data_IF_553307368817
#
_entry.id   IF_553307368817
#
_cell.length_a   1.000
_cell.length_b   1.000
_cell.length_c   1.000
_cell.angle_alpha   90.00
_cell.angle_beta   90.00
_cell.angle_gamma   90.00
#
_symmetry.space_group_name_H-M   'P 1'
#
loop_
_entity.id
_entity.type
_entity.pdbx_description
1 polymer ?
#
# COMPACT_ATOMS: atom_id res chain seq x y z
N UNK A 1 -46.02 40.67 27.07
CA UNK A 1 -46.34 39.02 27.13
C UNK A 1 -45.50 38.28 25.49
N UNK A 2 -44.43 37.42 26.01
CA UNK A 2 -44.42 36.41 25.23
C UNK A 2 -42.96 36.04 25.27
N UNK A 3 -42.87 34.51 26.57
CA UNK A 3 -42.77 33.66 26.02
C UNK A 3 -41.07 32.94 26.12
N UNK A 4 -41.11 32.47 27.49
CA UNK A 4 -39.52 31.45 28.37
C UNK A 4 -38.98 30.78 27.23
N UNK A 5 -37.79 30.69 27.18
CA UNK A 5 -37.21 29.36 27.14
C UNK A 5 -36.34 29.12 27.87
N UNK A 6 -36.56 28.19 28.38
CA UNK A 6 -35.81 27.15 29.34
C UNK A 6 -34.13 26.69 28.75
N UNK A 7 -33.48 26.74 29.28
CA UNK A 7 -31.89 26.41 28.94
C UNK A 7 -31.70 25.14 29.95
N UNK A 8 -32.00 23.85 29.63
CA UNK A 8 -31.41 22.95 29.65
C UNK A 8 -29.86 22.71 30.26
N UNK A 9 -29.70 22.73 30.85
CA UNK A 9 -28.23 22.41 30.80
C UNK A 9 -28.07 21.13 30.98
N UNK A 10 -27.58 19.84 30.69
CA UNK A 10 -27.12 18.73 30.86
C UNK A 10 -26.05 18.24 30.90
N UNK A 11 -25.81 17.92 31.95
CA UNK A 11 -24.32 18.00 32.63
C UNK A 11 -23.61 16.36 32.05
N UNK A 12 -22.59 16.26 31.58
CA UNK A 12 -21.71 15.27 31.15
C UNK A 12 -21.10 14.52 32.42
N UNK A 13 -21.41 13.21 32.29
CA UNK A 13 -20.62 12.18 33.59
C UNK A 13 -19.95 11.49 32.72
N UNK A 14 -18.66 11.44 33.40
CA UNK A 14 -17.38 10.66 32.72
C UNK A 14 -17.70 9.24 33.51
N UNK A 15 -17.53 8.23 33.00
CA UNK A 15 -17.18 6.83 33.60
C UNK A 15 -16.12 6.10 33.19
N UNK A 16 -15.20 6.00 34.02
CA UNK A 16 -14.46 5.29 33.29
C UNK A 16 -14.02 4.13 33.87
N UNK A 17 -13.71 2.97 33.52
CA UNK A 17 -13.61 1.56 33.51
C UNK A 17 -12.25 0.51 33.72
N UNK A 18 -11.44 0.46 34.92
CA UNK A 18 -10.31 -0.11 34.71
C UNK A 18 -9.99 -1.23 34.42
N UNK A 19 -8.56 -1.50 34.05
CA UNK A 19 -7.82 -2.74 33.87
C UNK A 19 -7.60 -3.68 34.63
N UNK A 20 -7.57 -4.81 34.88
CA UNK A 20 -6.96 -5.90 36.07
C UNK A 20 -5.67 -6.50 35.40
N UNK A 21 -4.86 -6.55 35.78
CA UNK A 21 -3.99 -7.32 35.28
C UNK A 21 -3.73 -8.41 36.29
N UNK A 22 -3.52 -9.58 35.84
CA UNK A 22 -2.92 -10.74 36.57
C UNK A 22 -1.92 -11.56 35.68
N UNK A 23 -0.59 -11.44 36.92
CA UNK A 23 0.53 -12.56 36.53
C UNK A 23 0.57 -13.70 37.36
N UNK A 24 0.80 -14.87 37.36
CA UNK A 24 1.03 -15.86 38.12
C UNK A 24 2.63 -16.47 37.08
N UNK A 25 3.28 -16.59 38.05
CA UNK A 25 4.69 -17.24 38.26
C UNK A 25 4.78 -19.05 38.64
N UNK A 26 5.83 -19.62 38.26
CA UNK A 26 6.37 -20.90 39.08
C UNK A 26 5.89 -22.02 38.55
N UNK A 27 6.68 -22.93 38.59
CA UNK A 27 7.79 -23.52 38.82
C UNK A 27 8.42 -25.01 37.58
N UNK A 28 9.42 -24.80 36.97
CA UNK A 28 10.23 -25.96 37.73
C UNK A 28 10.29 -27.23 38.06
N UNK A 29 11.29 -27.92 37.89
CA UNK A 29 11.89 -29.26 38.13
C UNK A 29 11.89 -30.65 37.19
N UNK A 30 12.36 -31.52 36.73
CA UNK A 30 13.66 -31.77 36.86
C UNK A 30 13.60 -33.18 36.16
N UNK A 31 14.77 -33.94 36.43
CA UNK A 31 15.17 -34.86 35.42
C UNK A 31 15.02 -36.23 36.07
N UNK A 32 15.37 -37.69 35.42
CA UNK A 32 15.66 -39.10 35.76
C UNK A 32 15.52 -39.97 34.71
N UNK A 33 16.29 -40.36 34.03
CA UNK A 33 17.22 -41.94 33.97
C UNK A 33 17.35 -43.13 34.98
N UNK A 34 17.49 -44.37 34.51
CA UNK A 34 18.65 -44.81 34.00
C UNK A 34 17.99 -46.29 33.96
N UNK A 35 18.96 -47.03 32.89
CA UNK A 35 18.89 -48.42 32.47
C UNK A 35 20.15 -49.10 31.78
N UNK A 36 20.95 -49.34 32.08
CA UNK A 36 22.22 -49.96 31.31
C UNK A 36 21.91 -51.28 30.98
N UNK A 37 22.56 -51.84 29.98
CA UNK A 37 23.28 -53.11 29.94
C UNK A 37 24.18 -53.46 28.51
N UNK A 38 25.31 -53.79 28.95
CA UNK A 38 26.71 -53.76 27.83
C UNK A 38 26.35 -55.13 27.31
N UNK A 39 27.88 -54.92 26.29
CA UNK A 39 28.30 -55.89 25.63
C UNK A 39 29.10 -55.82 24.11
N UNK A 40 30.17 -55.98 24.47
CA UNK A 40 31.40 -55.42 22.95
C UNK A 40 31.91 -56.80 23.77
N UNK A 41 32.86 -57.70 22.48
CA UNK A 41 33.97 -57.08 21.55
C UNK A 41 33.94 -57.66 20.54
N UNK A 42 35.02 -57.13 19.47
CA UNK A 42 36.18 -56.86 18.48
C UNK A 42 36.11 -57.95 17.75
N UNK A 43 36.38 -57.67 16.59
CA UNK A 43 37.45 -57.92 15.65
C UNK A 43 37.80 -57.30 14.37
N UNK A 44 39.24 -57.27 14.21
CA UNK A 44 40.34 -56.59 13.70
C UNK A 44 39.90 -56.59 11.83
N UNK A 45 40.29 -55.15 11.13
CA UNK A 45 40.95 -55.16 10.21
C UNK A 45 41.64 -56.27 9.04
N UNK A 46 41.22 -55.94 7.39
CA UNK A 46 42.09 -55.64 6.28
C UNK A 46 41.92 -55.70 4.83
N UNK A 47 42.45 -54.01 4.18
CA UNK A 47 41.86 -54.24 2.98
C UNK A 47 43.15 -54.87 1.95
N UNK A 48 42.89 -55.51 0.84
CA UNK A 48 43.42 -54.65 -0.24
C UNK A 48 42.86 -55.03 -2.06
N UNK A 49 43.53 -53.51 -2.51
CA UNK A 49 43.11 -53.07 -3.65
C UNK A 49 43.43 -54.27 -4.92
N UNK A 50 42.18 -53.99 -6.14
CA UNK A 50 43.05 -53.79 -7.22
C UNK A 50 42.46 -53.00 -8.79
N UNK A 51 42.44 -52.23 -9.56
CA UNK A 51 42.48 -51.57 -10.83
C UNK A 51 42.00 -52.33 -11.69
N UNK A 52 41.15 -51.74 -12.78
CA UNK A 52 40.91 -52.15 -13.96
C UNK A 52 40.19 -50.50 -14.81
N UNK A 53 40.85 -49.78 -15.96
CA UNK A 53 41.28 -48.92 -16.33
C UNK A 53 40.21 -48.34 -17.63
N UNK A 54 40.01 -47.47 -17.79
CA UNK A 54 39.90 -46.33 -19.67
C UNK A 54 38.39 -45.89 -19.69
N UNK A 55 38.69 -44.89 -20.81
CA UNK A 55 39.33 -43.85 -20.85
C UNK A 55 38.48 -42.30 -20.84
N UNK A 56 39.77 -41.43 -21.48
CA UNK A 56 39.08 -39.69 -20.87
C UNK A 56 38.83 -39.30 -21.62
N UNK A 57 37.75 -38.37 -22.31
CA UNK A 57 37.54 -37.59 -22.72
C UNK A 57 37.36 -36.28 -22.56
N UNK A 58 38.50 -35.21 -23.17
CA UNK A 58 38.60 -33.66 -23.15
C UNK A 58 37.80 -33.14 -23.69
N UNK A 59 37.17 -32.13 -22.92
CA UNK A 59 36.82 -30.72 -23.16
C UNK A 59 37.77 -29.66 -23.70
N UNK A 60 37.42 -29.33 -24.98
CA UNK A 60 38.15 -27.71 -25.50
C UNK A 60 37.76 -26.74 -24.72
N UNK A 61 38.58 -26.14 -24.29
CA UNK A 61 38.45 -24.54 -23.57
C UNK A 61 38.12 -23.95 -24.38
N UNK A 62 36.51 -23.40 -23.85
CA UNK A 62 35.68 -22.51 -24.49
C UNK A 62 35.82 -21.46 -23.76
N UNK A 63 36.86 -20.18 -24.40
CA UNK A 63 36.67 -18.79 -23.75
C UNK A 63 35.59 -18.71 -22.84
N UNK A 64 34.87 -18.63 -21.74
CA UNK A 64 33.90 -17.59 -21.52
C UNK A 64 33.94 -16.44 -22.32
N UNK A 65 32.58 -16.02 -23.22
CA UNK A 65 32.59 -14.59 -23.64
C UNK A 65 32.32 -13.75 -22.48
N UNK A 66 32.82 -12.59 -22.35
CA UNK A 66 32.80 -11.60 -21.40
C UNK A 66 31.18 -11.37 -21.68
N UNK A 67 30.20 -11.65 -20.81
CA UNK A 67 29.19 -10.87 -20.19
C UNK A 67 29.37 -10.13 -19.68
N UNK A 68 29.38 -8.85 -20.59
CA UNK A 68 29.63 -6.85 -20.26
C UNK A 68 27.98 -7.13 -19.72
N UNK A 69 27.83 -6.80 -17.92
CA UNK A 69 26.53 -6.12 -17.72
C UNK A 69 25.98 -5.27 -18.03
N UNK A 70 24.97 -5.38 -18.71
CA UNK A 70 24.29 -3.77 -19.00
C UNK A 70 23.90 -3.34 -17.66
N UNK A 71 24.26 -3.01 -17.35
CA UNK A 71 24.09 -1.97 -15.65
C UNK A 71 23.22 -1.32 -16.04
N UNK A 72 21.88 -0.97 -16.78
CA UNK A 72 20.77 -0.23 -17.11
C UNK A 72 20.26 -0.26 -15.85
N UNK A 73 20.18 0.45 -14.48
CA UNK A 73 19.33 1.01 -13.06
C UNK A 73 18.13 0.31 -13.96
N UNK A 74 17.10 -0.78 -13.33
CA UNK A 74 16.00 -1.23 -13.33
C UNK A 74 14.96 0.54 -12.91
N UNK A 75 13.49 -0.19 -13.70
CA UNK A 75 12.59 1.18 -13.14
C UNK A 75 12.29 1.06 -11.77
N UNK A 76 12.52 2.48 -11.43
CA UNK A 76 12.15 2.73 -10.41
C UNK A 76 10.67 2.81 -10.11
N UNK A 77 10.33 2.47 -8.65
CA UNK A 77 8.46 2.36 -8.24
C UNK A 77 8.44 3.33 -7.52
N UNK A 78 7.20 4.33 -7.97
CA UNK A 78 6.47 5.20 -7.66
C UNK A 78 5.23 5.22 -6.99
N UNK A 79 4.67 5.46 -6.03
CA UNK A 79 3.54 5.14 -5.41
C UNK A 79 3.06 6.90 -5.67
N UNK A 80 1.77 6.76 -6.58
CA UNK A 80 0.74 7.35 -7.66
C UNK A 80 -0.28 7.54 -6.78
N UNK A 81 -0.95 8.35 -6.11
CA UNK A 81 -2.17 8.44 -5.54
C UNK A 81 -2.88 8.87 -6.72
N UNK A 82 -4.22 8.60 -6.49
CA UNK A 82 -5.69 8.30 -7.51
C UNK A 82 -6.46 8.94 -6.66
N UNK A 83 -7.88 9.06 -7.35
CA UNK A 83 -9.09 9.45 -6.57
C UNK A 83 -10.09 8.10 -6.69
N UNK A 84 -10.70 7.42 -5.62
CA UNK A 84 -11.52 6.45 -6.79
C UNK A 84 -12.89 6.93 -5.13
N UNK A 85 -13.46 6.21 -5.73
CA UNK A 85 -15.11 6.66 -4.76
C UNK A 85 -15.31 5.65 -3.79
N UNK A 86 -15.57 6.39 -2.49
CA UNK A 86 -16.00 5.65 -1.27
C UNK A 86 -17.54 6.27 -0.80
N UNK A 87 -18.17 5.53 0.53
CA UNK A 87 -19.15 5.57 0.80
C UNK A 87 -19.00 6.96 1.45
N UNK A 88 -18.00 7.44 1.46
CA UNK A 88 -17.60 9.06 2.86
C UNK A 88 -17.37 9.49 1.39
N UNK A 89 -17.40 9.63 0.14
CA UNK A 89 -17.22 10.67 -0.80
C UNK A 89 -15.60 10.08 -1.28
N UNK A 90 -15.21 10.84 -2.49
CA UNK A 90 -14.04 10.92 -3.13
C UNK A 90 -12.56 10.78 -1.77
N UNK A 91 -12.26 9.82 -2.17
CA UNK A 91 -10.50 9.09 -1.20
C UNK A 91 -9.46 9.14 -2.31
N UNK A 92 -8.41 8.85 -1.71
CA UNK A 92 -7.22 8.63 -2.30
C UNK A 92 -6.71 7.60 -2.11
N UNK A 93 -6.84 6.85 -3.27
CA UNK A 93 -6.01 5.39 -3.20
C UNK A 93 -4.85 5.03 -3.77
N UNK A 94 -3.63 4.03 -3.51
CA UNK A 94 -2.23 4.25 -3.69
C UNK A 94 -2.37 3.07 -4.65
N UNK A 95 -1.60 3.36 -6.00
CA UNK A 95 -1.28 2.79 -6.93
C UNK A 95 0.38 2.72 -7.06
N UNK A 96 1.43 1.58 -7.56
CA UNK A 96 2.58 1.94 -7.65
C UNK A 96 2.59 1.47 -9.19
N UNK A 97 3.35 2.19 -9.69
CA UNK A 97 3.53 2.42 -11.44
C UNK A 97 5.41 2.60 -11.35
N UNK A 98 5.85 2.18 -12.58
CA UNK A 98 7.34 2.19 -12.98
C UNK A 98 7.60 3.12 -13.67
N UNK A 99 8.76 3.99 -13.22
CA UNK A 99 8.89 5.13 -13.94
C UNK A 99 10.63 4.37 -14.83
N UNK A 100 10.87 5.21 -15.96
CA UNK A 100 12.07 4.47 -16.26
C UNK A 100 12.59 5.47 -17.20
N UNK A 101 14.14 6.26 -17.34
CA UNK A 101 13.85 7.08 -18.02
C UNK A 101 14.22 8.44 -18.16
N UNK A 102 13.40 8.67 -16.41
CA UNK A 102 13.11 10.23 -16.41
C UNK A 102 13.33 10.17 -14.36
N UNK A 103 13.60 11.41 -14.42
CA UNK A 103 13.74 11.06 -12.67
C UNK A 103 12.32 11.22 -11.99
N UNK A 104 12.48 10.66 -11.17
CA UNK A 104 10.99 9.90 -10.54
C UNK A 104 10.17 10.71 -9.59
N UNK A 105 10.63 11.84 -9.40
CA UNK A 105 9.70 12.87 -9.00
C UNK A 105 8.97 13.47 -10.10
N UNK A 106 9.96 13.92 -11.50
CA UNK A 106 9.27 13.95 -12.62
C UNK A 106 7.99 13.40 -12.84
N UNK A 107 8.26 11.85 -12.96
CA UNK A 107 7.34 10.97 -13.48
C UNK A 107 6.52 10.66 -12.57
N UNK A 108 6.42 11.01 -11.42
CA UNK A 108 5.42 10.81 -10.06
C UNK A 108 4.46 12.05 -10.45
N UNK A 109 4.84 13.43 -10.70
CA UNK A 109 3.73 14.22 -10.90
C UNK A 109 3.47 14.19 -12.33
N UNK A 110 3.91 13.69 -13.41
CA UNK A 110 3.02 13.66 -14.35
C UNK A 110 2.07 12.27 -14.72
N UNK A 111 2.43 11.58 -13.89
CA UNK A 111 1.42 10.24 -13.64
C UNK A 111 -0.25 10.65 -12.93
N UNK A 112 0.30 11.73 -12.53
CA UNK A 112 -0.63 12.61 -11.02
C UNK A 112 -1.40 13.12 -12.73
N UNK A 113 -0.89 14.39 -13.11
CA UNK A 113 -1.61 15.23 -14.59
C UNK A 113 -2.17 14.06 -15.22
N UNK A 114 -1.55 13.42 -15.80
CA UNK A 114 -1.87 12.44 -17.22
C UNK A 114 -3.25 11.69 -16.62
N UNK A 115 -3.09 11.25 -15.29
CA UNK A 115 -4.11 10.29 -15.17
C UNK A 115 -4.66 8.97 -15.62
N UNK A 116 -3.51 8.40 -16.13
CA UNK A 116 -3.82 6.76 -16.78
C UNK A 116 -3.80 6.10 -15.39
N UNK A 117 -4.11 5.16 -14.03
CA UNK A 117 -4.35 4.36 -13.63
C UNK A 117 -4.33 3.44 -14.13
N UNK A 118 -3.74 2.26 -13.67
CA UNK A 118 -4.20 0.90 -14.29
C UNK A 118 -5.29 0.01 -13.51
N UNK A 119 -5.41 0.80 -12.10
CA UNK A 119 -6.86 0.57 -12.04
C UNK A 119 -8.17 1.37 -12.48
N UNK A 120 -8.93 1.09 -13.14
CA UNK A 120 -9.92 1.51 -13.97
C UNK A 120 -11.38 2.23 -13.15
N UNK A 121 -11.15 1.69 -11.65
CA UNK A 121 -11.88 2.38 -10.75
C UNK A 121 -11.24 3.99 -10.17
N UNK A 122 -10.23 4.04 -10.34
CA UNK A 122 -9.26 4.86 -9.71
C UNK A 122 -9.10 6.01 -11.73
N UNK A 123 -9.25 7.61 -10.82
CA UNK A 123 -9.07 8.34 -11.60
C UNK A 123 -8.38 9.68 -11.19
N UNK A 124 -7.79 10.88 -12.36
CA UNK A 124 -7.00 12.03 -11.67
C UNK A 124 -8.53 12.68 -11.80
N UNK A 125 -7.90 14.00 -10.51
CA UNK A 125 -8.94 14.97 -10.30
C UNK A 125 -7.79 16.29 -11.31
N UNK A 126 -6.69 15.76 -11.54
CA UNK A 126 -6.14 17.46 -12.21
C UNK A 126 -6.78 17.40 -13.72
N UNK A 127 -6.92 18.61 -14.21
CA UNK A 127 -7.04 19.28 -15.62
C UNK A 127 -6.08 18.84 -16.59
N UNK A 128 -6.18 18.68 -17.25
CA UNK A 128 -4.74 18.57 -18.47
C UNK A 128 -4.40 19.91 -18.47
N UNK A 129 -2.66 18.78 -18.47
CA UNK A 129 -1.58 20.42 -18.59
C UNK A 129 -0.25 19.23 -18.07
N UNK A 130 0.79 19.88 -17.84
CA UNK A 130 1.62 19.19 -16.84
C UNK A 130 2.66 20.60 -15.99
N UNK A 131 3.84 19.82 -15.39
CA UNK A 131 4.60 20.70 -14.76
C UNK A 131 5.64 21.20 -15.74
N UNK A 132 6.36 22.42 -15.41
CA UNK A 132 7.36 22.70 -15.82
C UNK A 132 8.51 22.38 -15.50
N UNK A 133 8.47 22.05 -13.72
CA UNK A 133 9.77 21.40 -13.42
C UNK A 133 8.91 20.85 -11.95
N UNK A 134 9.51 19.96 -11.58
CA UNK A 134 9.50 19.24 -9.90
C UNK A 134 10.81 18.68 -9.63
N UNK A 135 11.48 19.22 -8.42
CA UNK A 135 12.45 19.12 -7.55
C UNK A 135 12.57 18.94 -6.42
N UNK A 136 13.38 18.66 -6.00
CA UNK A 136 13.80 18.35 -4.13
C UNK A 136 14.76 19.47 -3.93
N UNK A 137 14.08 20.03 -3.10
CA UNK A 137 14.77 21.23 -2.51
C UNK A 137 15.63 20.86 -1.10
N UNK A 138 16.34 21.29 -0.22
CA UNK A 138 16.85 20.68 1.34
C UNK A 138 15.01 20.75 2.24
N UNK A 139 14.92 21.54 1.61
CA UNK A 139 13.54 22.00 2.90
C UNK A 139 11.89 21.92 2.42
N UNK A 140 12.21 21.58 1.10
CA UNK A 140 10.64 21.07 0.44
C UNK A 140 10.89 20.19 -1.14
N UNK A 141 9.42 19.92 -1.53
CA UNK A 141 9.35 20.08 -3.03
C UNK A 141 9.04 20.90 -3.61
N UNK A 142 9.83 21.76 -4.75
CA UNK A 142 9.34 22.86 -5.72
C UNK A 142 8.41 21.89 -6.44
N UNK A 143 7.42 22.76 -6.99
CA UNK A 143 6.93 22.44 -8.30
C UNK A 143 6.36 23.61 -9.16
N UNK A 144 7.06 23.43 -10.29
CA UNK A 144 7.27 24.71 -11.50
C UNK A 144 5.68 24.45 -12.06
N UNK A 145 4.95 25.53 -11.99
CA UNK A 145 3.80 25.47 -13.30
C UNK A 145 4.25 26.00 -14.31
N UNK A 146 3.82 25.20 -15.66
CA UNK A 146 3.99 25.70 -16.56
C UNK A 146 3.54 27.03 -17.64
N UNK A 147 2.20 27.43 -16.57
CA UNK A 147 1.39 28.57 -16.96
C UNK A 147 0.62 28.96 -15.79
N UNK A 148 -0.26 30.08 -15.89
CA UNK A 148 -1.20 30.20 -15.15
C UNK A 148 -2.78 29.72 -14.87
N UNK A 149 -2.86 28.32 -15.80
CA UNK A 149 -3.88 27.64 -15.79
C UNK A 149 -4.96 27.42 -14.16
N UNK A 150 -3.45 27.09 -13.51
CA UNK A 150 -3.76 26.37 -12.63
C UNK A 150 -3.60 26.90 -11.02
N UNK A 151 -3.65 28.20 -11.58
CA UNK A 151 -3.62 29.25 -10.31
C UNK A 151 -5.12 29.28 -10.12
N UNK A 152 -5.95 28.81 -10.80
CA UNK A 152 -7.82 28.76 -10.52
C UNK A 152 -8.39 27.57 -10.26
N UNK A 153 -9.30 27.01 -9.47
CA UNK A 153 -9.83 25.72 -10.19
C UNK A 153 -10.47 25.04 -11.13
N UNK A 154 -10.73 26.07 -12.04
CA UNK A 154 -11.17 25.76 -13.00
C UNK A 154 -13.08 25.35 -12.84
N UNK A 155 -13.29 24.37 -13.37
CA UNK A 155 -14.62 23.00 -13.00
C UNK A 155 -14.56 22.94 -11.82
N UNK A 156 -13.93 22.05 -11.27
CA UNK A 156 -13.57 21.49 -9.47
C UNK A 156 -14.42 22.88 -8.81
N UNK A 157 -14.98 21.83 -8.17
CA UNK A 157 -15.41 22.04 -6.84
C UNK A 157 -14.44 22.39 -6.26
N UNK A 158 -14.90 23.40 -4.37
CA UNK A 158 -13.72 23.53 -3.82
C UNK A 158 -13.05 22.40 -2.58
N UNK A 159 -13.91 20.79 -2.42
CA UNK A 159 -13.68 20.23 -1.82
C UNK A 159 -12.98 18.83 -3.42
N UNK A 160 -12.86 19.34 -4.32
CA UNK A 160 -12.08 17.93 -5.50
C UNK A 160 -11.52 18.81 -5.59
N UNK A 161 -10.84 20.06 -5.47
CA UNK A 161 -9.68 21.19 -5.87
C UNK A 161 -8.43 20.91 -4.41
N UNK A 162 -9.20 20.96 -3.69
CA UNK A 162 -8.47 20.31 -2.33
C UNK A 162 -7.79 18.67 -2.43
N UNK A 163 -8.58 17.71 -2.51
CA UNK A 163 -7.89 16.64 -2.98
C UNK A 163 -7.14 16.43 -4.08
N UNK A 164 -7.39 17.21 -5.15
CA UNK A 164 -6.46 17.26 -6.21
C UNK A 164 -5.37 17.89 -5.74
N UNK A 165 -5.02 18.62 -5.06
CA UNK A 165 -3.91 19.30 -4.11
C UNK A 165 -3.27 18.19 -3.20
N UNK A 166 -4.09 17.40 -2.38
CA UNK A 166 -3.69 16.38 -1.97
C UNK A 166 -3.21 14.92 -2.67
N UNK A 167 -3.58 14.65 -3.96
CA UNK A 167 -3.58 14.16 -4.68
C UNK A 167 -1.67 13.93 -5.59
N UNK A 168 -1.36 15.27 -5.52
CA UNK A 168 -0.23 15.25 -5.63
C UNK A 168 1.20 15.91 -4.27
N UNK A 169 0.32 15.98 -3.11
CA UNK A 169 1.30 16.00 -2.16
C UNK A 169 1.53 14.95 -1.55
N UNK A 170 0.74 13.69 -1.53
CA UNK A 170 0.72 12.51 -1.20
C UNK A 170 1.71 11.30 -2.24
N UNK A 171 1.14 11.84 -3.49
CA UNK A 171 2.20 11.60 -4.50
C UNK A 171 4.01 11.48 -4.44
N UNK A 172 4.34 12.58 -4.30
CA UNK A 172 5.67 13.50 -4.28
C UNK A 172 6.42 13.48 -3.13
N UNK A 173 5.46 13.32 -1.77
CA UNK A 173 6.03 13.06 -0.38
C UNK A 173 6.22 11.50 -0.44
N UNK A 174 5.25 10.35 -0.81
CA UNK A 174 5.62 9.02 -1.10
C UNK A 174 6.77 8.95 -1.94
N UNK A 175 7.03 9.59 -3.13
CA UNK A 175 7.96 9.23 -3.86
C UNK A 175 9.26 9.62 -3.27
N UNK A 176 9.56 10.57 -2.51
CA UNK A 176 10.89 10.75 -2.00
C UNK A 176 11.70 10.27 -0.54
N UNK A 177 9.93 9.85 -0.10
CA UNK A 177 10.18 8.54 1.26
C UNK A 177 10.03 9.83 2.53
N UNK A 178 10.00 11.40 2.22
CA UNK A 178 9.87 12.22 2.80
C UNK A 178 8.67 12.99 3.05
N UNK A 179 8.32 13.69 4.67
CA UNK A 179 7.35 14.85 4.43
C UNK A 179 7.34 16.14 3.84
N UNK A 180 8.53 16.28 3.35
CA UNK A 180 8.67 17.71 3.13
C UNK A 180 7.13 18.84 2.16
N UNK A 181 6.99 19.84 3.01
CA UNK A 181 6.12 20.64 2.14
C UNK A 181 6.33 20.76 0.12
N UNK A 182 5.04 20.89 0.10
CA UNK A 182 5.27 21.47 -1.73
C UNK A 182 5.00 22.20 -1.97
N UNK A 183 5.90 23.58 -2.13
CA UNK A 183 5.66 24.82 -2.56
C UNK A 183 5.95 25.25 -4.11
N UNK A 184 4.91 26.25 -4.82
CA UNK A 184 4.70 26.37 -5.95
C UNK A 184 5.05 27.64 -6.30
N UNK A 185 5.51 27.04 -7.80
CA UNK A 185 5.99 28.32 -8.65
C UNK A 185 5.41 28.98 -9.54
N UNK A 186 5.78 29.82 -9.76
CA UNK A 186 5.57 30.00 -11.65
C UNK A 186 6.35 31.39 -11.96
N UNK A 187 7.17 31.00 -13.01
CA UNK A 187 8.61 31.71 -13.67
C UNK A 187 9.58 32.07 -12.49
N UNK A 188 9.66 30.78 -11.54
CA UNK A 188 10.15 30.93 -10.75
C UNK A 188 10.18 32.09 -9.60
N UNK A 189 8.70 32.33 -9.64
CA UNK A 189 8.24 32.82 -8.38
C UNK A 189 7.22 32.69 -7.64
N UNK A 190 7.04 32.81 -6.23
CA UNK A 190 5.81 31.87 -5.41
C UNK A 190 4.69 32.11 -5.91
N UNK A 191 4.03 31.11 -6.37
CA UNK A 191 2.84 31.44 -6.60
C UNK A 191 1.47 31.42 -5.25
N UNK A 192 1.07 32.27 -5.59
CA UNK A 192 -0.56 32.65 -4.52
C UNK A 192 -1.13 31.63 -4.44
N UNK A 193 -1.47 30.66 -5.58
CA UNK A 193 -2.76 29.39 -5.14
C UNK A 193 -2.34 28.19 -5.87
N UNK A 194 -2.82 27.43 -6.13
CA UNK A 194 -2.22 26.05 -6.74
C UNK A 194 -4.12 25.51 -6.90
N UNK A 195 -4.94 25.53 -7.90
CA UNK A 195 -6.42 25.07 -8.09
C UNK A 195 -7.27 25.68 -7.27
N UNK A 196 -6.92 27.19 -6.81
CA UNK A 196 -7.92 28.01 -6.29
C UNK A 196 -7.66 27.48 -5.19
N UNK A 197 -6.58 27.08 -4.43
CA UNK A 197 -6.16 27.02 -2.87
C UNK A 197 -4.71 28.11 -2.47
N UNK A 198 -4.94 28.38 -1.58
CA UNK A 198 -3.48 29.13 -0.99
C UNK A 198 -2.56 28.19 -0.58
N UNK A 199 -1.57 28.81 -1.07
CA UNK A 199 -0.06 27.54 -1.25
C UNK A 199 1.43 28.19 -0.64
N UNK A 200 0.68 29.83 -0.06
CA UNK A 200 2.11 30.30 0.41
C UNK A 200 2.88 29.83 1.57
N UNK A 201 2.28 29.06 2.07
CA UNK A 201 3.03 28.39 3.62
C UNK A 201 3.73 26.86 2.88
N UNK A 202 3.89 26.80 1.51
CA UNK A 202 4.18 25.65 1.64
C UNK A 202 2.42 24.18 1.67
N UNK A 203 2.39 23.04 0.81
CA UNK A 203 1.71 22.04 0.84
C UNK A 203 2.17 21.21 1.56
N UNK A 204 1.14 20.58 2.79
CA UNK A 204 1.35 19.45 3.50
C UNK A 204 0.40 18.68 3.55
N UNK A 205 0.56 17.62 3.34
CA UNK A 205 -0.13 15.98 3.52
C UNK A 205 -1.24 16.51 4.91
N UNK A 206 -2.74 16.28 4.56
CA UNK A 206 -3.37 16.23 5.37
C UNK A 206 -3.55 14.89 6.16
N UNK A 207 -3.80 14.73 7.94
CA UNK A 207 -4.21 13.72 7.74
C UNK A 207 -4.82 12.25 7.35
N UNK A 208 -4.06 11.04 7.25
CA UNK A 208 -4.17 9.94 5.86
C UNK A 208 -6.23 9.81 6.37
N UNK A 209 -6.86 9.60 7.84
CA UNK A 209 -7.61 9.37 7.36
C UNK A 209 -8.82 10.58 7.13
N UNK A 210 -8.52 11.72 6.66
CA UNK A 210 -8.84 12.48 6.17
C UNK A 210 -9.56 12.28 4.66
N UNK A 211 -8.28 11.58 3.87
CA UNK A 211 -8.02 11.60 2.81
C UNK A 211 -7.79 10.50 2.06
N UNK A 212 -6.89 9.40 2.93
CA UNK A 212 -7.11 8.17 2.02
C UNK A 212 -7.91 7.50 2.33
N UNK A 213 -8.64 6.49 1.06
CA UNK A 213 -9.31 5.65 1.06
C UNK A 213 -8.75 4.54 2.87
N UNK A 214 -10.04 4.17 3.37
CA UNK A 214 -9.20 3.63 4.68
C UNK A 214 -9.27 1.84 4.49
N UNK A 215 -9.17 1.11 3.20
CA UNK A 215 -8.44 0.36 2.75
C UNK A 215 -7.70 0.21 1.31
N UNK A 216 -7.34 -0.16 1.44
CA UNK A 216 -6.16 -0.16 -0.01
C UNK A 216 -5.20 -1.28 -0.06
N UNK A 217 -5.66 -1.69 -1.50
CA UNK A 217 -4.81 -3.19 -1.68
C UNK A 217 -3.44 -2.72 -2.77
N UNK A 218 -1.95 -3.21 -2.36
CA UNK A 218 -1.04 -3.06 -2.46
C UNK A 218 -0.68 -4.09 -3.82
N UNK A 219 -0.65 -5.18 -2.97
CA UNK A 219 -0.35 -6.69 -3.64
C UNK A 219 -1.91 -7.32 -3.39
N UNK A 220 -2.36 -8.78 -4.43
CA UNK A 220 -2.25 -8.36 -5.66
C UNK A 220 -2.30 -7.33 -6.72
N UNK A 221 -1.63 -6.15 -7.92
CA UNK A 221 -1.70 -5.25 -8.22
C UNK A 221 -2.49 -5.23 -9.54
N UNK A 222 -3.69 -4.48 -10.04
CA UNK A 222 -4.90 -4.48 -10.71
C UNK A 222 -3.99 -5.57 -12.22
N UNK A 223 -5.20 -6.55 -12.20
CA UNK A 223 -4.53 -7.43 -13.79
C UNK A 223 -3.55 -8.46 -13.57
N UNK A 224 -2.96 -8.43 -12.33
CA UNK A 224 -1.69 -9.39 -11.88
C UNK A 224 -2.48 -11.41 -11.72
N UNK A 225 -1.27 -11.58 -12.49
CA UNK A 225 -1.67 -13.23 -12.70
C UNK A 225 -0.86 -13.74 -10.93
N UNK A 226 -1.41 -14.59 -10.38
CA UNK A 226 -1.64 -14.94 -9.13
C UNK A 226 -1.13 -16.47 -8.79
N UNK A 227 -0.44 -17.60 -8.65
CA UNK A 227 -0.84 -18.53 -7.88
C UNK A 227 -2.28 -18.94 -7.53
N UNK A 228 -1.79 -20.65 -7.31
CA UNK A 228 -3.08 -21.01 -6.35
C UNK A 228 -2.71 -20.84 -4.60
N UNK A 229 -2.00 -20.15 -4.48
CA UNK A 229 -1.27 -19.45 -2.61
C UNK A 229 -0.49 -18.33 -3.54
N UNK A 230 -1.22 -16.92 -2.75
CA UNK A 230 -0.68 -15.69 -3.02
C UNK A 230 -0.63 -14.70 -2.04
N UNK A 231 0.45 -13.74 -1.41
CA UNK A 231 -0.22 -12.84 -0.80
C UNK A 231 -0.79 -11.61 -1.18
N UNK A 232 -1.87 -11.51 -0.66
CA UNK A 232 -2.34 -9.94 -0.29
C UNK A 232 -1.71 -9.25 0.83
N UNK A 233 -1.45 -7.83 0.01
CA UNK A 233 -1.02 -6.86 1.09
C UNK A 233 -1.59 -5.49 0.87
N UNK A 234 -1.67 -4.33 1.84
CA UNK A 234 -1.89 -3.60 1.36
C UNK A 234 -1.80 -2.14 3.02
N UNK A 235 -2.82 -1.34 2.91
CA UNK A 235 -2.56 -0.61 4.03
C UNK A 235 -4.64 -0.46 4.35
N UNK A 236 -4.85 -0.74 5.66
CA UNK A 236 -5.92 -0.36 6.19
C UNK A 236 -6.06 0.28 7.86
N UNK A 237 -7.45 0.86 7.65
CA UNK A 237 -7.69 1.62 8.87
C UNK A 237 -8.84 1.10 9.28
N UNK A 238 -9.27 0.23 9.80
CA UNK A 238 -10.57 0.02 10.41
C UNK A 238 -10.72 -0.75 11.85
N UNK A 239 -12.02 -0.77 12.08
CA UNK A 239 -12.52 -0.93 13.52
C UNK A 239 -11.38 -1.95 14.30
N UNK A 240 -11.01 -2.39 15.12
CA UNK A 240 -10.06 -3.48 15.60
C UNK A 240 -8.70 -3.74 14.74
N UNK A 241 -8.68 -2.89 13.73
CA UNK A 241 -7.33 -3.39 13.15
C UNK A 241 -8.04 -4.21 11.94
N UNK A 242 -9.20 -4.92 11.90
CA UNK A 242 -9.66 -6.18 11.36
C UNK A 242 -10.38 -5.19 10.02
N UNK A 243 -10.23 -6.05 8.82
CA UNK A 243 -10.55 -5.66 7.25
C UNK A 243 -11.05 -7.32 6.62
N UNK A 244 -12.21 -7.13 5.55
CA UNK A 244 -12.54 -8.37 5.44
C UNK A 244 -12.30 -8.38 3.89
N UNK A 245 -12.03 -9.56 3.54
CA UNK A 245 -11.37 -9.71 2.47
C UNK A 245 -12.35 -10.91 1.65
N UNK A 246 -12.22 -10.95 0.36
CA UNK A 246 -12.79 -12.02 -0.51
C UNK A 246 -12.58 -12.34 -1.97
N UNK A 247 -12.62 -13.19 -2.79
CA UNK A 247 -12.49 -13.77 -3.80
C UNK A 247 -13.91 -13.77 -4.85
N UNK A 248 -14.08 -12.48 -5.69
CA UNK A 248 -15.50 -12.78 -6.33
C UNK A 248 -14.95 -13.73 -7.82
N UNK A 249 -15.75 -13.96 -8.03
CA UNK A 249 -15.73 -15.04 -9.89
C UNK A 249 -16.14 -14.24 -10.91
N UNK A 250 -16.33 -14.41 -12.02
CA UNK A 250 -16.53 -13.77 -12.90
C UNK A 250 -17.86 -13.01 -12.70
N UNK A 251 -18.90 -13.71 -12.37
CA UNK A 251 -19.93 -13.53 -12.14
C UNK A 251 -20.59 -12.40 -10.67
N UNK A 252 -19.70 -11.99 -9.90
CA UNK A 252 -19.57 -11.19 -9.00
C UNK A 252 -19.88 -11.98 -7.74
N UNK A 253 -20.07 -13.31 -7.71
CA UNK A 253 -20.04 -14.67 -6.48
C UNK A 253 -18.93 -14.69 -5.28
N UNK A 254 -18.90 -14.37 -4.25
CA UNK A 254 -17.96 -14.39 -3.36
C UNK A 254 -17.79 -15.75 -3.30
N UNK A 255 -16.63 -16.63 -3.78
CA UNK A 255 -16.42 -17.87 -3.80
C UNK A 255 -15.26 -18.33 -2.51
N UNK A 256 -14.32 -17.32 -2.41
CA UNK A 256 -13.23 -17.63 -1.02
C UNK A 256 -13.75 -16.14 -0.48
N UNK A 257 -13.62 -16.44 1.60
CA UNK A 257 -13.68 -15.10 2.32
C UNK A 257 -12.66 -15.38 3.20
N UNK A 258 -12.55 -14.17 4.10
CA UNK A 258 -11.85 -14.26 5.56
C UNK A 258 -11.57 -12.73 5.86
N UNK A 259 -10.55 -12.49 6.76
CA UNK A 259 -10.38 -11.59 7.60
C UNK A 259 -9.09 -11.56 7.40
N UNK A 260 -8.41 -10.09 7.73
CA UNK A 260 -7.17 -9.76 8.02
C UNK A 260 -6.71 -8.84 9.19
N UNK A 261 -6.01 -8.30 9.55
CA UNK A 261 -5.42 -7.46 10.40
C UNK A 261 -4.55 -6.80 10.14
N UNK A 262 -4.48 -5.52 10.15
CA UNK A 262 -3.63 -4.44 9.77
C UNK A 262 -2.50 -4.10 11.51
N UNK A 263 -1.59 -4.03 11.36
CA UNK A 263 -0.56 -3.44 12.39
C UNK A 263 -1.27 -2.58 13.61
N UNK A 264 -2.74 -1.59 13.29
CA UNK A 264 -3.56 -0.64 13.69
C UNK A 264 -4.41 -0.05 13.03
N UNK A 265 -4.62 0.78 13.64
CA UNK A 265 -6.08 1.45 13.27
C UNK A 265 -6.48 2.73 13.68
N UNK A 266 -6.06 3.74 14.81
CA UNK A 266 -6.45 4.70 15.24
C UNK A 266 -6.07 6.01 14.45
N UNK A 267 -5.26 6.10 14.04
CA UNK A 267 -4.78 7.38 13.99
C UNK A 267 -3.68 7.49 12.35
N UNK A 268 -3.74 6.51 11.43
CA UNK A 268 -3.28 6.45 10.30
C UNK A 268 -3.40 5.04 9.92
N UNK A 269 -3.18 5.23 8.33
CA UNK A 269 -3.51 3.69 8.04
C UNK A 269 -1.98 2.87 8.26
N UNK A 270 -2.46 1.63 8.36
CA UNK A 270 -1.51 0.56 8.67
C UNK A 270 -1.76 -0.03 7.33
N UNK A 271 0.09 -1.00 7.82
CA UNK A 271 0.26 -1.90 6.64
C UNK A 271 -0.35 -3.18 6.99
N UNK A 272 -1.19 -4.35 6.18
CA UNK A 272 -1.45 -5.52 6.61
C UNK A 272 -1.25 -6.18 5.71
N UNK A 273 -1.00 -7.63 5.74
CA UNK A 273 -0.84 -8.54 4.64
C UNK A 273 -1.30 -10.64 5.15
N UNK A 274 -1.78 -11.14 4.33
CA UNK A 274 -2.11 -12.28 4.23
C UNK A 274 -2.47 -13.50 3.08
N UNK A 275 -1.85 -14.18 3.71
CA UNK A 275 -1.69 -15.44 2.77
C UNK A 275 -3.24 -15.71 1.76
N UNK A 276 -2.86 -16.01 1.11
CA UNK A 276 -4.37 -16.55 0.26
C UNK A 276 -4.30 -17.83 -0.03
N UNK A 277 -5.23 -19.35 0.92
CA UNK A 277 -4.78 -20.48 -0.08
C UNK A 277 -6.35 -20.73 -0.98
N UNK A 278 -6.33 -19.97 -2.44
CA UNK A 278 -7.30 -20.84 -4.06
C UNK A 278 -6.92 -22.05 -4.16
N UNK A 279 -5.99 -22.83 -3.55
CA UNK A 279 -6.02 -24.31 -4.34
C UNK A 279 -7.04 -24.87 -4.45
N UNK A 280 -8.11 -24.88 -4.10
CA UNK A 280 -9.93 -25.26 -4.54
C UNK A 280 -10.34 -24.35 -5.62
N UNK A 281 -9.68 -23.29 -6.16
CA UNK A 281 -10.71 -22.33 -7.23
C UNK A 281 -9.98 -23.67 -8.19
N UNK A 282 -10.60 -23.27 -9.27
CA UNK A 282 -10.55 -23.55 -10.89
C UNK A 282 -9.39 -22.37 -11.16
N UNK A 283 -8.30 -22.42 -12.38
CA UNK A 283 -7.63 -21.08 -12.49
C UNK A 283 -8.73 -20.47 -13.73
N UNK A 284 -8.47 -19.14 -13.78
CA UNK A 284 -9.67 -18.15 -14.43
C UNK A 284 -9.37 -16.80 -13.82
N UNK A 285 -9.94 -16.11 -14.11
CA UNK A 285 -10.24 -14.21 -14.05
C UNK A 285 -11.34 -14.52 -12.73
N UNK A 286 -10.85 -13.62 -11.70
CA UNK A 286 -11.36 -13.18 -9.94
C UNK A 286 -11.16 -11.94 -9.79
N UNK A 287 -12.08 -11.41 -9.08
CA UNK A 287 -11.78 -9.98 -8.48
C UNK A 287 -11.69 -10.31 -7.18
N UNK A 288 -10.58 -9.76 -6.39
CA UNK A 288 -9.73 -9.89 -5.29
C UNK A 288 -10.67 -8.52 -4.55
N UNK A 289 -11.10 -8.53 -3.62
CA UNK A 289 -11.71 -7.55 -2.97
C UNK A 289 -11.28 -7.58 -1.27
N UNK A 290 -11.44 -6.16 -0.70
CA UNK A 290 -10.79 -5.65 0.27
C UNK A 290 -12.00 -4.51 1.08
N UNK A 291 -12.18 -4.64 2.02
CA UNK A 291 -13.27 -4.11 2.74
C UNK A 291 -12.98 -3.70 4.00
N UNK A 292 -13.13 -2.25 4.71
CA UNK A 292 -13.30 -1.91 6.14
C UNK A 292 -14.14 -3.02 6.82
N UNK A 293 -14.50 -3.04 7.87
CA UNK A 293 -15.48 -3.33 8.79
C UNK A 293 -16.59 -2.70 8.53
N UNK A 294 -18.11 -2.90 8.97
CA UNK A 294 -19.53 -2.60 8.63
C UNK A 294 -20.07 -2.24 9.78
N UNK A 295 -19.36 -1.80 11.12
CA UNK A 295 -20.27 -1.87 12.24
C UNK A 295 -21.33 -1.53 12.62
N UNK A 296 -22.21 -0.90 11.45
CA UNK A 296 -23.73 -0.04 11.45
C UNK A 296 -24.24 -0.82 10.44
N UNK A 297 -23.96 -2.38 10.38
CA UNK A 297 -24.90 -3.68 9.44
C UNK A 297 -25.47 -2.83 8.49
N UNK A 298 -24.86 -1.57 7.49
CA UNK A 298 -25.97 -1.14 6.42
C UNK A 298 -26.84 0.21 7.15
N UNK A 299 -26.50 0.45 8.33
CA UNK A 299 -27.32 1.96 8.33
C UNK A 299 -26.43 3.05 8.41
N UNK A 300 -25.30 2.66 8.28
CA UNK A 300 -24.20 3.79 7.73
C UNK A 300 -24.21 4.10 6.51
N UNK A 301 -22.94 4.83 5.68
CA UNK A 301 -22.38 4.90 4.41
C UNK A 301 -22.15 3.55 4.08
N UNK A 302 -21.66 2.80 4.71
CA UNK A 302 -21.14 1.38 4.59
C UNK A 302 -19.73 1.51 4.41
N UNK A 303 -19.03 0.49 3.97
CA UNK A 303 -17.90 0.03 4.51
C UNK A 303 -17.14 0.60 3.03
N UNK A 304 -15.53 1.49 3.45
CA UNK A 304 -14.69 1.58 2.30
C UNK A 304 -14.12 0.48 1.45
N UNK A 305 -14.22 0.40 0.36
CA UNK A 305 -13.78 -1.02 -0.46
C UNK A 305 -12.53 -0.78 -1.18
N UNK A 306 -11.99 -1.58 -1.65
CA UNK A 306 -10.58 -1.47 -3.07
C UNK A 306 -10.80 -2.88 -3.52
N UNK A 307 -10.61 -2.58 -4.67
CA UNK A 307 -10.99 -4.59 -5.37
C UNK A 307 -9.44 -4.54 -6.78
N UNK A 308 -9.28 -5.52 -7.06
CA UNK A 308 -8.31 -5.95 -7.70
C UNK A 308 -8.69 -7.00 -8.71
N UNK A 309 -9.11 -6.89 -10.34
CA UNK A 309 -8.88 -8.26 -11.02
C UNK A 309 -7.83 -8.73 -11.24
N UNK A 310 -7.83 -10.10 -10.62
CA UNK A 310 -6.48 -10.87 -11.13
C UNK A 310 -6.81 -12.19 -11.60
N UNK A 311 -6.02 -13.31 -11.97
CA UNK A 311 -5.98 -14.49 -13.09
C UNK A 311 -5.16 -15.47 -11.95
N UNK A 312 -6.19 -16.41 -11.59
CA UNK A 312 -5.44 -17.12 -11.19
C UNK A 312 -4.87 -18.86 -11.87
N UNK A 313 -3.76 -19.16 -11.72
CA UNK A 313 -2.77 -19.95 -12.61
C UNK A 313 -2.73 -21.52 -11.86
#
# INVERSE_FOLDING_TARGET
MSTSRSLTRRRRTVAAIAATLALGVLAACGDDEPGDAAGDPTSQAADPTTDTASPTVQPETSDPATEVPTDAPGPDVIPVYYVGDTPQGDRLFREFTQASGVDKLVAAAAAVTTGDPVDPDYRTLWPTGRFASVEQADDAIVVGLADDTWLTRGRLDRARARLAVQQLVYTLQGTIGERLPVRVELDGQPAGTLLGIPVRDGLKARPQLDVLALVNITEPAEGSVVGKRFTASGRASSFEATHIWQVEDASGKVVLEGSAMAEGWIDKLWPWEVEIDARKLPPGRYTFVARTDDPSNGEGGGPTEDTKRIRIE
#
